data_IF_986356576282
#
_entry.id   IF_986356576282
#
_cell.length_a   1.000
_cell.length_b   1.000
_cell.length_c   1.000
_cell.angle_alpha   90.00
_cell.angle_beta   90.00
_cell.angle_gamma   90.00
#
_symmetry.space_group_name_H-M   'P 1'
#
loop_
_entity.id
_entity.type
_entity.pdbx_description
1 polymer ?
#
# COMPACT_ATOMS: atom_id res chain seq x y z
N UNK A 1 14.93 -19.66 -19.33
CA UNK A 1 14.07 -18.50 -19.84
C UNK A 1 13.51 -17.52 -18.46
N UNK A 2 13.66 -16.02 -19.14
CA UNK A 2 13.39 -15.10 -18.01
C UNK A 2 11.99 -15.36 -17.39
N UNK A 3 11.96 -14.72 -16.37
CA UNK A 3 10.00 -15.19 -15.51
C UNK A 3 9.54 -13.39 -16.12
N UNK A 4 8.48 -14.10 -16.35
CA UNK A 4 7.98 -12.33 -17.47
C UNK A 4 7.44 -11.61 -16.22
N UNK A 5 7.76 -10.76 -15.96
CA UNK A 5 7.28 -9.45 -15.20
C UNK A 5 6.20 -8.31 -15.81
N UNK A 6 4.84 -8.50 -14.84
CA UNK A 6 3.59 -7.87 -14.87
C UNK A 6 3.05 -6.90 -14.16
N UNK A 7 2.31 -5.97 -14.12
CA UNK A 7 1.64 -5.60 -13.05
C UNK A 7 0.33 -5.65 -13.74
N UNK A 8 -0.57 -5.76 -13.13
CA UNK A 8 -1.98 -5.67 -12.92
C UNK A 8 -2.94 -5.39 -12.03
N UNK A 9 -3.89 -4.85 -12.12
CA UNK A 9 -5.10 -4.99 -10.70
C UNK A 9 -5.29 -6.43 -10.36
N UNK A 10 -5.43 -6.20 -9.10
CA UNK A 10 -5.73 -7.13 -8.10
C UNK A 10 -7.21 -7.19 -8.43
N UNK A 11 -7.19 -8.87 -8.05
CA UNK A 11 -8.57 -9.66 -8.36
C UNK A 11 -9.26 -9.80 -7.17
N UNK A 12 -10.39 -9.86 -6.73
CA UNK A 12 -11.13 -10.53 -5.81
C UNK A 12 -10.53 -11.77 -4.96
N UNK A 13 -9.92 -12.17 -5.18
CA UNK A 13 -9.61 -13.59 -4.91
C UNK A 13 -8.19 -13.46 -4.67
N UNK A 14 -7.42 -12.53 -4.42
CA UNK A 14 -5.88 -11.76 -3.86
C UNK A 14 -5.97 -11.27 -2.54
N UNK A 15 -7.18 -10.55 -2.14
CA UNK A 15 -7.29 -9.44 -1.19
C UNK A 15 -6.97 -10.21 -0.06
N UNK A 16 -7.00 -11.38 0.48
CA UNK A 16 -6.62 -12.13 1.32
C UNK A 16 -5.03 -11.89 1.14
N UNK A 17 -4.60 -12.48 0.42
CA UNK A 17 -3.41 -13.14 0.33
C UNK A 17 -2.25 -11.44 0.35
N UNK A 18 -2.65 -10.64 0.18
CA UNK A 18 -2.15 -8.87 0.14
C UNK A 18 -2.67 -8.56 1.48
N UNK A 19 -3.63 -8.49 1.80
CA UNK A 19 -3.97 -8.02 3.67
C UNK A 19 -2.96 -9.20 4.20
N UNK A 20 -3.05 -10.38 4.42
CA UNK A 20 -1.44 -11.11 5.09
C UNK A 20 -0.16 -10.80 4.63
N UNK A 21 -0.05 -10.41 3.31
CA UNK A 21 1.45 -9.36 3.26
C UNK A 21 1.78 -8.20 4.33
N UNK A 22 0.70 -7.43 4.43
CA UNK A 22 0.49 -6.24 5.21
C UNK A 22 0.99 -6.36 6.58
N UNK A 23 0.46 -7.73 6.83
CA UNK A 23 0.44 -8.31 8.04
C UNK A 23 1.61 -8.54 8.71
N UNK A 24 1.94 -9.69 7.99
CA UNK A 24 3.88 -9.72 7.53
C UNK A 24 4.85 -8.28 7.66
N UNK A 25 4.20 -7.59 7.14
CA UNK A 25 5.53 -6.07 7.08
C UNK A 25 5.08 -5.33 8.50
N UNK A 26 3.98 -5.72 9.57
CA UNK A 26 3.91 -5.22 10.71
C UNK A 26 3.13 -3.60 10.27
N UNK A 27 1.95 -4.15 9.59
CA UNK A 27 1.58 -2.57 9.09
C UNK A 27 0.26 -2.34 10.08
N UNK A 28 0.15 -3.41 10.66
CA UNK A 28 -1.32 -3.69 11.34
C UNK A 28 -2.70 -3.37 10.50
N UNK A 29 -2.85 -4.01 9.34
CA UNK A 29 -4.17 -3.75 8.32
C UNK A 29 -5.46 -3.80 9.22
N UNK A 30 -6.65 -3.00 8.64
CA UNK A 30 -7.68 -3.34 9.17
C UNK A 30 -8.50 -4.50 8.62
N UNK A 31 -9.39 -5.38 8.83
CA UNK A 31 -10.17 -6.61 8.32
C UNK A 31 -10.16 -6.29 6.64
N UNK A 32 -10.80 -5.19 6.48
CA UNK A 32 -11.07 -5.22 5.38
C UNK A 32 -10.96 -4.03 4.38
N UNK A 33 -9.40 -3.19 4.79
CA UNK A 33 -8.56 -2.21 4.13
C UNK A 33 -8.58 -2.53 2.93
N UNK A 34 -8.00 -3.68 2.88
CA UNK A 34 -7.54 -4.14 0.84
C UNK A 34 -8.85 -3.69 0.38
N UNK A 35 -9.95 -4.51 0.39
CA UNK A 35 -11.29 -4.10 -0.10
C UNK A 35 -11.77 -2.65 0.37
N UNK A 36 -11.31 -2.06 1.30
CA UNK A 36 -11.88 -0.58 1.13
C UNK A 36 -11.43 0.46 0.26
N UNK A 37 -10.01 0.18 -0.46
CA UNK A 37 -9.17 0.97 -1.56
C UNK A 37 -9.60 0.12 -2.84
N UNK A 38 -9.84 -0.78 -2.80
CA UNK A 38 -10.19 -1.37 -4.16
C UNK A 38 -11.93 -0.98 -4.10
N UNK A 39 -12.66 -0.41 -3.28
CA UNK A 39 -13.86 0.22 -3.89
C UNK A 39 -13.81 1.27 -3.59
N UNK A 40 -13.27 1.86 -3.05
CA UNK A 40 -13.07 3.44 -3.48
C UNK A 40 -12.51 3.68 -4.85
N UNK A 41 -11.44 3.06 -5.38
CA UNK A 41 -10.85 3.07 -6.47
C UNK A 41 -10.80 1.79 -7.27
N UNK A 42 -11.88 1.85 -7.83
CA UNK A 42 -11.70 0.14 -8.51
C UNK A 42 -10.37 0.17 -9.50
N UNK A 43 -9.62 1.39 -10.15
CA UNK A 43 -8.52 1.07 -10.88
C UNK A 43 -7.39 1.34 -9.78
N UNK A 44 -7.13 1.18 -9.10
CA UNK A 44 -6.31 1.86 -8.02
C UNK A 44 -5.06 0.76 -7.42
N UNK A 45 -5.70 -0.56 -7.15
CA UNK A 45 -4.54 -1.79 -6.48
C UNK A 45 -4.48 -2.34 -7.47
N UNK A 46 -3.27 -2.86 -7.20
CA UNK A 46 -2.45 -3.33 -8.00
C UNK A 46 -1.67 -4.46 -7.73
N UNK A 47 -0.97 -5.35 -8.36
CA UNK A 47 -0.07 -6.04 -8.36
C UNK A 47 0.61 -6.69 -9.28
N UNK A 48 2.06 -6.86 -8.74
CA UNK A 48 3.18 -7.47 -9.85
C UNK A 48 3.66 -9.02 -9.63
N UNK A 49 3.57 -8.97 -10.62
CA UNK A 49 3.57 -10.59 -11.02
C UNK A 49 4.95 -11.23 -11.68
N UNK A 50 5.32 -12.12 -10.82
CA UNK A 50 5.73 -13.07 -12.20
C UNK A 50 5.08 -14.39 -12.63
N UNK A 51 5.21 -14.69 -14.14
CA UNK A 51 4.47 -15.84 -14.39
C UNK A 51 3.28 -15.71 -13.63
N UNK A 52 2.44 -14.84 -13.89
CA UNK A 52 1.10 -14.29 -13.03
C UNK A 52 1.15 -15.11 -11.95
N UNK A 53 2.49 -15.06 -11.35
CA UNK A 53 2.03 -15.37 -9.47
C UNK A 53 2.72 -14.51 -8.50
N UNK A 54 1.84 -13.54 -7.82
CA UNK A 54 1.91 -12.43 -7.22
C UNK A 54 3.28 -12.57 -6.75
N UNK A 55 3.55 -11.30 -6.55
CA UNK A 55 5.16 -11.04 -5.98
C UNK A 55 4.99 -9.61 -4.76
N UNK A 56 4.22 -8.95 -5.33
CA UNK A 56 4.21 -7.59 -4.58
C UNK A 56 2.76 -7.05 -4.67
N UNK A 57 2.75 -5.74 -4.26
CA UNK A 57 1.46 -4.99 -4.17
C UNK A 57 1.68 -3.23 -4.29
N UNK A 58 0.61 -2.73 -4.65
CA UNK A 58 0.98 -1.14 -4.51
C UNK A 58 -0.71 -0.80 -4.66
N UNK A 59 -0.92 0.35 -3.61
CA UNK A 59 -2.41 0.68 -3.89
C UNK A 59 -2.10 2.21 -3.94
N UNK A 60 -2.60 2.76 -5.44
CA UNK A 60 -2.74 4.50 -5.30
C UNK A 60 -3.80 4.82 -5.97
N UNK A 61 -4.32 5.29 -4.73
CA UNK A 61 -6.01 5.33 -4.52
C UNK A 61 -6.16 6.97 -5.06
N UNK A 62 -6.80 7.18 -6.53
CA UNK A 62 -6.74 8.32 -6.90
C UNK A 62 -8.37 8.66 -6.19
N UNK A 63 -8.79 9.71 -5.64
CA UNK A 63 -9.84 10.15 -4.32
C UNK A 63 -10.08 11.17 -5.51
N UNK A 64 -9.76 12.12 -6.08
CA UNK A 64 -10.27 13.03 -6.86
C UNK A 64 -8.98 14.01 -7.94
N UNK A 65 -9.80 14.27 -8.32
CA UNK A 65 -8.63 15.81 -9.13
C UNK A 65 -7.80 16.01 -8.24
N UNK A 66 -7.97 16.30 -6.78
CA UNK A 66 -6.95 17.34 -5.97
C UNK A 66 -5.90 16.16 -5.28
N UNK A 67 -6.09 15.31 -4.69
CA UNK A 67 -5.76 14.71 -3.56
C UNK A 67 -5.83 12.50 -4.46
N UNK A 68 -4.53 12.12 -4.21
CA UNK A 68 -4.30 10.46 -5.18
C UNK A 68 -3.50 9.86 -3.17
N UNK A 69 -3.48 8.99 -2.55
CA UNK A 69 -2.92 8.03 -2.20
C UNK A 69 -1.92 6.87 -2.71
N UNK A 70 -0.86 6.63 -1.63
CA UNK A 70 0.23 5.46 -2.12
C UNK A 70 -0.14 4.56 -0.62
N UNK A 71 -0.73 3.36 -0.88
CA UNK A 71 -0.20 2.53 0.19
C UNK A 71 0.04 1.29 -0.05
N UNK A 72 0.31 0.29 0.74
CA UNK A 72 -0.13 -0.76 0.54
C UNK A 72 1.44 -1.84 -0.19
N UNK A 73 2.29 -0.79 -0.29
CA UNK A 73 4.08 -0.91 -1.39
C UNK A 73 4.39 -1.91 -0.81
N UNK A 74 4.19 -3.20 -1.06
CA UNK A 74 4.76 -4.22 -0.43
C UNK A 74 5.80 -5.25 -1.85
N UNK A 75 6.63 -5.67 -1.80
CA UNK A 75 7.14 -6.31 -2.18
C UNK A 75 7.66 -7.85 -1.61
N UNK A 76 7.46 -9.14 -1.66
CA UNK A 76 7.57 -9.82 -1.04
C UNK A 76 8.87 -10.17 -0.62
N UNK A 77 9.45 -10.93 0.48
CA UNK A 77 10.44 -10.53 0.93
C UNK A 77 11.74 -11.03 0.04
N UNK A 78 11.35 -12.10 -0.54
CA UNK A 78 12.63 -13.53 -1.30
C UNK A 78 12.53 -12.54 -2.68
N UNK A 79 11.87 -11.69 -2.84
CA UNK A 79 11.62 -11.07 -4.55
C UNK A 79 12.35 -9.52 -4.68
N UNK A 80 12.83 -9.17 -3.21
CA UNK A 80 13.63 -7.73 -2.89
C UNK A 80 14.96 -7.65 -3.83
N UNK A 81 15.42 -6.38 -4.26
CA UNK A 81 16.75 -5.99 -4.36
C UNK A 81 16.70 -6.82 -5.85
N UNK A 82 15.64 -6.52 -6.86
CA UNK A 82 15.32 -7.16 -8.09
C UNK A 82 14.96 -5.89 -8.99
N UNK A 83 14.42 -4.89 -8.69
CA UNK A 83 13.97 -3.33 -9.18
C UNK A 83 12.56 -3.92 -9.51
N UNK A 84 12.01 -4.50 -8.80
CA UNK A 84 10.59 -4.85 -8.95
C UNK A 84 9.65 -3.60 -8.20
N UNK A 85 10.07 -3.37 -6.82
CA UNK A 85 9.03 -2.33 -6.36
C UNK A 85 9.47 -0.91 -6.59
N UNK A 86 10.70 -0.29 -7.74
CA UNK A 86 10.79 0.46 -8.57
C UNK A 86 9.92 0.88 -9.50
N UNK A 87 9.63 -0.70 -10.25
CA UNK A 87 8.92 -0.51 -11.63
C UNK A 87 7.26 -0.61 -10.67
N UNK A 88 6.66 -1.09 -9.43
CA UNK A 88 5.49 -0.76 -9.21
C UNK A 88 5.35 0.90 -8.32
N UNK A 89 6.61 1.77 -7.84
CA UNK A 89 6.04 2.92 -7.58
C UNK A 89 6.05 3.81 -8.76
N UNK A 90 6.88 3.71 -10.07
CA UNK A 90 6.81 4.13 -10.88
C UNK A 90 5.27 4.01 -11.77
N UNK A 91 4.21 3.05 -11.45
CA UNK A 91 3.38 2.72 -12.09
C UNK A 91 2.44 3.47 -11.54
N UNK A 92 2.65 3.56 -9.95
CA UNK A 92 1.94 4.16 -9.02
C UNK A 92 1.59 5.83 -9.47
N UNK A 93 3.01 5.90 -9.62
CA UNK A 93 3.18 7.70 -10.19
C UNK A 93 2.61 7.98 -11.30
N UNK A 94 2.61 7.19 -12.43
CA UNK A 94 1.95 7.43 -13.87
C UNK A 94 0.41 7.48 -13.69
N UNK A 95 0.15 6.67 -12.79
CA UNK A 95 -1.31 6.27 -12.72
C UNK A 95 -1.95 7.54 -11.71
N UNK A 96 -0.94 8.12 -11.25
CA UNK A 96 -1.45 9.65 -10.16
C UNK A 96 -1.00 10.48 -10.91
N UNK A 97 -0.17 10.77 -12.02
CA UNK A 97 0.51 12.44 -12.44
C UNK A 97 -0.46 13.35 -12.83
N UNK A 98 -1.80 13.20 -13.14
CA UNK A 98 -2.84 14.17 -13.19
C UNK A 98 -3.44 15.14 -11.48
N UNK A 99 -3.56 14.29 -10.58
CA UNK A 99 -3.70 14.47 -9.46
C UNK A 99 -2.57 15.94 -8.73
N UNK A 100 -3.49 16.88 -8.19
CA UNK A 100 -2.94 17.98 -7.59
C UNK A 100 -1.60 17.45 -6.43
N UNK A 101 -1.64 16.59 -5.42
CA UNK A 101 -1.55 15.98 -4.38
C UNK A 101 -1.65 14.52 -4.07
N UNK A 102 0.12 13.72 -3.89
CA UNK A 102 -0.22 12.71 -3.61
C UNK A 102 0.63 12.41 -1.61
N UNK A 103 -0.23 11.99 -1.41
CA UNK A 103 0.29 11.54 0.39
C UNK A 103 0.21 10.22 0.07
N UNK A 104 1.08 9.97 1.62
CA UNK A 104 1.62 8.26 1.79
C UNK A 104 1.85 8.31 3.55
N UNK A 105 1.78 7.40 4.20
CA UNK A 105 2.36 7.06 5.00
C UNK A 105 3.59 6.56 5.18
N UNK A 106 4.74 6.77 5.78
CA UNK A 106 5.89 6.16 5.77
C UNK A 106 6.66 5.34 7.54
N UNK A 107 6.63 4.75 7.44
CA UNK A 107 7.45 3.95 8.69
C UNK A 107 8.73 4.79 8.92
N UNK A 108 9.16 5.40 9.95
CA UNK A 108 10.33 5.93 9.92
C UNK A 108 11.84 5.71 9.43
N UNK A 109 11.85 4.48 9.40
CA UNK A 109 13.02 4.91 8.81
C UNK A 109 13.26 4.55 7.14
N UNK A 110 11.98 4.74 6.51
CA UNK A 110 11.79 5.44 4.77
C UNK A 110 11.70 6.33 4.42
N UNK A 111 11.17 7.41 5.30
CA UNK A 111 11.28 8.64 5.23
C UNK A 111 12.19 9.53 4.20
N UNK A 112 13.66 8.92 4.65
CA UNK A 112 14.75 9.37 3.86
C UNK A 112 14.48 8.96 2.14
N UNK A 113 13.92 7.48 2.23
CA UNK A 113 13.27 7.28 0.69
C UNK A 113 11.90 7.79 0.21
N UNK A 114 11.85 8.25 0.54
CA UNK A 114 10.20 8.80 0.20
C UNK A 114 10.60 10.52 -0.46
N UNK A 115 11.36 11.23 0.37
CA UNK A 115 12.09 12.26 0.48
C UNK A 115 12.96 12.36 -1.07
N UNK A 116 13.37 11.66 -1.36
CA UNK A 116 14.29 11.57 -2.76
C UNK A 116 13.59 11.78 -3.82
N UNK A 117 12.01 11.06 -3.72
CA UNK A 117 11.19 11.34 -4.43
C UNK A 117 10.32 12.62 -4.49
N UNK A 118 10.28 13.53 -3.53
CA UNK A 118 9.90 15.06 -3.65
C UNK A 118 8.88 14.97 -2.43
N UNK A 119 8.40 14.03 -1.69
CA UNK A 119 7.88 13.74 -0.79
C UNK A 119 8.38 14.76 0.80
N UNK A 120 7.64 15.34 1.27
CA UNK A 120 7.81 16.25 2.78
C UNK A 120 6.80 15.93 3.45
N UNK A 121 7.92 15.84 4.59
CA UNK A 121 6.81 15.31 6.40
C UNK A 121 5.90 16.49 6.42
N UNK A 122 5.07 16.12 6.77
CA UNK A 122 3.37 16.82 6.76
C UNK A 122 2.60 16.66 8.31
N UNK A 123 2.93 15.51 8.55
CA UNK A 123 2.56 14.88 9.82
C UNK A 123 3.10 13.73 10.87
N UNK A 124 2.78 13.74 11.81
CA UNK A 124 2.84 12.03 12.36
C UNK A 124 1.90 11.42 12.76
N UNK A 125 1.35 10.08 12.44
CA UNK A 125 0.19 9.95 12.78
C UNK A 125 0.77 8.57 13.82
N UNK A 126 0.43 8.80 14.65
CA UNK A 126 0.59 7.67 15.81
C UNK A 126 -0.90 6.22 16.22
N UNK A 127 -0.42 5.41 16.06
CA UNK A 127 -1.39 3.95 16.31
C UNK A 127 -1.81 3.79 17.24
N UNK A 128 -2.42 4.17 18.45
CA UNK A 128 -2.34 3.13 19.89
C UNK A 128 -2.82 2.06 19.80
N UNK A 129 -2.47 1.23 20.30
CA UNK A 129 -2.72 0.03 21.04
C UNK A 129 -3.30 -0.01 22.11
N UNK A 130 -4.48 -0.79 22.60
CA UNK A 130 -4.76 -1.23 24.24
C UNK A 130 -4.42 -2.78 24.29
N UNK A 131 -3.55 -3.37 25.36
CA UNK A 131 -3.25 -4.15 25.77
C UNK A 131 -4.28 -4.98 26.44
N UNK A 132 -5.01 -5.90 26.64
CA UNK A 132 -5.70 -6.43 27.49
C UNK A 132 -6.83 -6.28 27.28
N UNK A 133 -8.15 -6.82 28.02
CA UNK A 133 -9.67 -6.28 27.54
C UNK A 133 -10.20 -6.10 28.88
N UNK A 134 -9.53 -5.40 29.73
CA UNK A 134 -9.87 -5.25 31.10
C UNK A 134 -10.96 -4.31 30.97
N UNK A 135 -11.87 -3.62 32.20
CA UNK A 135 -12.64 -3.07 33.15
C UNK A 135 -12.65 -1.89 32.06
N UNK A 136 -12.87 -2.34 30.50
CA UNK A 136 -13.26 -0.68 29.61
C UNK A 136 -14.44 0.27 30.70
N UNK A 137 -14.43 1.35 30.92
CA UNK A 137 -15.33 1.62 31.00
C UNK A 137 -16.40 2.11 29.66
N UNK A 138 -17.82 1.70 29.68
CA UNK A 138 -18.32 2.02 28.65
C UNK A 138 -18.88 3.47 28.61
N UNK A 139 -18.60 4.18 27.19
CA UNK A 139 -18.71 5.95 26.79
C UNK A 139 -19.45 5.72 26.05
N UNK A 140 -20.69 6.86 25.81
CA UNK A 140 -21.39 6.98 25.12
C UNK A 140 -20.84 8.22 24.17
N UNK A 141 -20.41 7.77 23.11
CA UNK A 141 -19.83 8.43 22.09
C UNK A 141 -20.50 9.48 21.36
#
# INVERSE_FOLDING_TARGET
>A
MSEKFSIRLISINEIPEVTNWARLEGFSPGIDDVSIYRNTDKQGVWVACLDNNPIGSIACIKYNSSYGFIGLFIVKKEFRNNGYGVRLWKHALEYLKNVDCIGLEAAPDRLNDYAKWGFRKSSITNRWKLNGSQDLPLRNF
#
